data_IF_889851263346
#
_entry.id   IF_889851263346
#
_cell.length_a   1.000
_cell.length_b   1.000
_cell.length_c   1.000
_cell.angle_alpha   90.00
_cell.angle_beta   90.00
_cell.angle_gamma   90.00
#
_symmetry.space_group_name_H-M   'P 1'
#
loop_
_entity.id
_entity.type
_entity.pdbx_description
1 polymer ?
#
# COMPACT_ATOMS: atom_id res chain seq x y z
N UNK A 1 12.24 -32.71 -3.06
CA UNK A 1 12.68 -31.44 -3.38
C UNK A 1 12.22 -30.10 -4.81
N UNK A 2 11.69 -31.01 -6.12
CA UNK A 2 11.40 -29.82 -7.23
C UNK A 2 9.65 -29.58 -7.03
N UNK A 3 9.15 -30.30 -6.41
CA UNK A 3 7.79 -29.64 -6.24
C UNK A 3 7.65 -28.35 -5.38
N UNK A 4 8.25 -28.54 -4.08
CA UNK A 4 8.51 -27.51 -3.40
C UNK A 4 9.16 -25.80 -3.66
N UNK A 5 9.75 -26.57 -5.24
CA UNK A 5 10.22 -25.29 -6.05
C UNK A 5 9.74 -25.11 -7.10
N UNK A 6 8.68 -25.79 -7.88
CA UNK A 6 7.17 -25.66 -8.08
C UNK A 6 5.91 -24.46 -7.29
N UNK A 7 5.89 -25.29 -6.29
CA UNK A 7 5.24 -24.57 -5.02
C UNK A 7 5.69 -22.99 -4.99
N UNK A 8 6.80 -22.60 -4.50
CA UNK A 8 7.53 -21.65 -4.47
C UNK A 8 7.53 -20.79 -5.60
N UNK A 9 7.31 -21.08 -6.43
CA UNK A 9 7.44 -20.54 -8.01
C UNK A 9 6.01 -19.72 -8.31
N UNK A 10 4.94 -20.87 -8.19
CA UNK A 10 3.39 -20.62 -8.15
C UNK A 10 2.61 -19.28 -7.20
N UNK A 11 3.61 -19.76 -5.61
CA UNK A 11 3.21 -18.78 -5.00
C UNK A 11 3.94 -17.37 -5.89
N UNK A 12 5.55 -17.38 -5.67
CA UNK A 12 6.09 -16.14 -5.97
C UNK A 12 4.90 -16.01 -7.20
N UNK A 13 4.95 -16.52 -8.01
CA UNK A 13 3.71 -15.84 -9.43
C UNK A 13 2.61 -15.31 -8.95
N UNK A 14 1.77 -16.30 -8.26
CA UNK A 14 0.55 -15.19 -7.55
C UNK A 14 0.67 -14.49 -6.80
N UNK A 15 1.59 -13.65 -6.25
CA UNK A 15 1.84 -13.06 -5.74
C UNK A 15 2.31 -11.72 -6.29
N UNK A 16 3.02 -11.67 -7.55
CA UNK A 16 3.81 -11.19 -8.43
C UNK A 16 2.63 -10.87 -9.62
N UNK A 17 1.88 -11.66 -9.72
CA UNK A 17 1.01 -11.74 -11.17
C UNK A 17 -0.19 -10.71 -11.30
N UNK A 18 -0.80 -9.84 -10.30
CA UNK A 18 -1.53 -8.19 -10.51
C UNK A 18 -0.52 -7.71 -11.63
N UNK A 19 1.06 -7.77 -11.64
CA UNK A 19 1.54 -6.83 -12.39
C UNK A 19 1.75 -7.26 -13.58
N UNK A 20 1.58 -8.67 -13.97
CA UNK A 20 2.05 -9.06 -15.41
C UNK A 20 1.45 -8.68 -16.88
N UNK A 21 -0.67 -8.51 -16.36
CA UNK A 21 -0.97 -8.42 -17.55
C UNK A 21 -2.65 -7.81 -17.35
N UNK A 22 -2.31 -6.84 -18.43
CA UNK A 22 -4.04 -5.86 -19.56
C UNK A 22 -2.60 -5.14 -19.83
N UNK A 23 -3.77 -4.23 -20.58
CA UNK A 23 -3.28 -2.58 -21.05
C UNK A 23 -4.07 -1.80 -19.70
N UNK A 24 -3.01 -1.69 -19.04
CA UNK A 24 -3.24 -0.87 -18.13
C UNK A 24 -2.88 0.95 -18.30
N UNK A 25 -3.08 1.46 -17.90
CA UNK A 25 -2.80 2.95 -18.61
C UNK A 25 -1.21 3.00 -18.08
N UNK A 26 -0.42 3.25 -18.85
CA UNK A 26 1.18 3.51 -18.80
C UNK A 26 0.87 4.99 -18.22
N UNK A 27 1.17 4.90 -16.85
CA UNK A 27 1.45 6.56 -16.09
C UNK A 27 2.69 7.18 -17.38
N UNK A 28 2.07 7.85 -18.07
CA UNK A 28 3.06 8.59 -19.43
C UNK A 28 4.11 9.34 -18.17
N UNK A 29 5.52 9.13 -18.46
CA UNK A 29 6.54 10.06 -17.71
C UNK A 29 5.83 11.68 -17.69
N UNK A 30 5.33 12.21 -18.48
CA UNK A 30 5.11 13.29 -18.82
C UNK A 30 4.53 14.16 -17.67
N UNK A 31 3.58 13.40 -16.59
CA UNK A 31 2.70 13.65 -15.97
C UNK A 31 3.89 13.58 -14.54
N UNK A 32 4.35 12.61 -14.32
CA UNK A 32 5.99 12.55 -13.42
C UNK A 32 6.61 13.44 -13.45
N UNK A 33 7.44 13.41 -14.76
CA UNK A 33 8.38 14.46 -14.65
C UNK A 33 7.45 16.24 -14.28
N UNK A 34 6.65 16.44 -14.84
CA UNK A 34 6.15 18.02 -14.66
C UNK A 34 5.59 18.01 -12.85
N UNK A 35 5.48 17.20 -12.30
CA UNK A 35 5.38 17.27 -10.31
C UNK A 35 7.35 17.32 -9.82
N UNK A 36 7.42 18.64 -9.29
CA UNK A 36 8.71 18.66 -8.58
C UNK A 36 9.07 17.70 -7.74
N UNK A 37 10.36 17.03 -8.03
CA UNK A 37 10.37 15.54 -6.87
C UNK A 37 11.21 16.54 -5.71
N UNK A 38 11.16 16.65 -4.77
CA UNK A 38 11.13 17.14 -3.53
C UNK A 38 11.45 15.75 -2.64
N UNK A 39 12.88 15.57 -2.70
CA UNK A 39 13.29 14.36 -1.15
C UNK A 39 13.49 15.30 -0.18
N UNK A 40 12.48 15.07 1.14
CA UNK A 40 12.40 15.24 2.35
C UNK A 40 12.52 14.24 3.12
N UNK A 41 13.29 14.52 4.44
CA UNK A 41 12.94 13.61 5.36
C UNK A 41 11.33 13.71 5.39
N UNK A 42 11.35 12.21 6.08
CA UNK A 42 9.57 12.09 6.41
C UNK A 42 8.98 12.92 7.69
N UNK A 43 9.79 13.34 8.61
CA UNK A 43 9.44 14.29 9.68
C UNK A 43 8.78 15.89 9.47
N UNK A 44 9.25 15.95 8.04
CA UNK A 44 8.34 17.12 6.84
C UNK A 44 7.92 16.76 6.12
N UNK A 45 7.95 15.89 4.84
CA UNK A 45 7.44 15.50 4.51
C UNK A 45 5.96 14.86 4.55
N UNK A 46 5.72 14.26 5.27
CA UNK A 46 3.87 13.66 5.70
C UNK A 46 3.27 14.86 6.24
N UNK A 47 3.80 15.67 7.00
CA UNK A 47 2.88 17.00 7.22
C UNK A 47 2.36 17.61 5.82
N UNK A 48 3.36 17.71 5.43
CA UNK A 48 3.40 18.30 4.02
C UNK A 48 1.93 17.64 2.94
N UNK A 49 2.19 16.42 2.84
CA UNK A 49 1.27 15.51 2.32
C UNK A 49 0.04 15.31 2.80
N UNK A 50 -0.21 15.70 4.25
CA UNK A 50 -1.24 15.22 5.11
C UNK A 50 -2.21 16.95 4.46
N UNK A 51 -1.16 18.00 4.45
CA UNK A 51 -1.66 19.52 4.21
C UNK A 51 -2.33 19.82 3.01
N UNK A 52 -1.51 19.12 2.00
CA UNK A 52 -2.26 19.00 0.17
C UNK A 52 -3.21 18.31 0.50
N UNK A 53 -3.09 17.33 1.06
CA UNK A 53 -4.07 16.16 0.82
C UNK A 53 -5.69 16.45 1.55
N UNK A 54 -5.79 17.41 2.52
CA UNK A 54 -7.29 18.40 3.24
C UNK A 54 -7.02 19.89 2.37
N UNK A 55 -6.35 20.07 1.39
CA UNK A 55 -6.79 21.04 0.53
C UNK A 55 -7.29 20.09 -1.22
N UNK A 56 -7.60 19.33 -0.61
CA UNK A 56 -8.47 18.51 -2.41
C UNK A 56 -6.95 17.88 -3.12
N UNK A 57 -6.15 17.74 -2.93
CA UNK A 57 -5.18 17.62 -3.52
C UNK A 57 -4.70 16.11 -3.92
N UNK A 58 -4.02 15.88 -5.08
CA UNK A 58 -3.54 14.26 -4.93
C UNK A 58 -1.93 14.54 -4.50
N UNK A 59 -1.41 13.67 -4.04
CA UNK A 59 0.12 13.78 -3.57
C UNK A 59 0.69 12.09 -3.97
N UNK A 60 1.75 12.07 -4.92
CA UNK A 60 2.50 10.59 -4.87
C UNK A 60 3.62 10.74 -4.05
N UNK A 61 3.80 9.69 -2.94
CA UNK A 61 5.22 9.52 -2.35
C UNK A 61 6.08 8.35 -2.89
N UNK A 62 7.23 8.30 -2.42
CA UNK A 62 7.84 6.73 -2.41
C UNK A 62 7.19 5.93 -1.26
N UNK A 63 7.51 4.56 -1.28
CA UNK A 63 6.89 3.68 -0.20
C UNK A 63 8.28 3.55 0.74
N UNK A 64 8.40 4.10 1.57
CA UNK A 64 9.67 3.60 2.60
C UNK A 64 9.37 2.21 3.60
N UNK A 65 10.05 1.24 3.71
CA UNK A 65 9.94 0.17 4.65
C UNK A 65 9.32 -1.46 3.80
N UNK A 66 9.07 -1.98 4.81
CA UNK A 66 8.62 -3.09 4.67
C UNK A 66 7.20 -3.80 4.69
N UNK A 67 6.78 -3.17 5.53
CA UNK A 67 5.75 -2.92 6.41
C UNK A 67 3.86 -3.23 5.07
N UNK A 68 3.94 -3.04 4.28
CA UNK A 68 3.32 -3.11 3.10
C UNK A 68 3.76 -4.47 2.02
N UNK A 69 4.10 -5.08 2.56
CA UNK A 69 4.60 -6.23 1.60
C UNK A 69 3.25 -7.50 1.53
N UNK A 70 3.24 -7.97 0.69
CA UNK A 70 3.87 -8.04 -0.78
C UNK A 70 3.14 -6.83 -1.94
N UNK A 71 2.25 -6.78 -1.27
CA UNK A 71 2.04 -4.90 -2.49
C UNK A 71 2.38 -3.94 -2.51
N UNK A 72 3.41 -3.47 -1.76
CA UNK A 72 4.19 -2.56 -2.40
C UNK A 72 5.29 -2.95 -1.80
N UNK A 73 6.68 -2.38 -2.50
CA UNK A 73 7.81 -3.02 -2.01
C UNK A 73 9.00 -1.45 -1.70
N UNK A 74 9.99 -1.44 -0.76
CA UNK A 74 10.46 -0.44 -0.15
C UNK A 74 11.05 0.63 -1.83
N UNK A 75 11.19 1.63 -1.35
CA UNK A 75 11.91 2.78 -2.50
C UNK A 75 11.62 2.42 -3.55
N UNK A 76 11.06 0.74 -4.26
CA UNK A 76 10.95 0.33 -5.54
C UNK A 76 9.29 1.07 -6.59
N UNK A 77 8.15 1.32 -5.17
CA UNK A 77 6.96 1.79 -5.57
C UNK A 77 6.98 2.50 -5.24
N UNK A 78 5.56 3.07 -6.00
CA UNK A 78 5.42 4.39 -5.13
C UNK A 78 3.36 4.98 -5.66
N UNK A 79 2.95 4.83 -3.98
CA UNK A 79 1.63 5.72 -4.16
C UNK A 79 1.04 6.63 -4.32
N UNK A 80 -0.24 6.67 -4.96
CA UNK A 80 -0.67 8.12 -4.89
C UNK A 80 -1.15 8.70 -4.16
N UNK A 81 -1.95 9.39 -3.18
CA UNK A 81 -2.62 9.46 -1.75
C UNK A 81 -3.47 10.70 -2.39
N UNK A 82 -5.06 10.63 -2.04
CA UNK A 82 -5.86 11.54 -2.30
C UNK A 82 -7.16 11.66 -0.92
N UNK A 83 -7.79 12.87 -1.17
CA UNK A 83 -9.35 12.81 -0.22
C UNK A 83 -10.02 12.00 -0.43
N UNK A 84 -10.20 11.67 0.53
CA UNK A 84 -11.28 10.42 1.19
C UNK A 84 -12.97 10.66 1.17
N UNK A 85 -13.82 10.25 0.89
CA UNK A 85 -15.04 10.72 1.37
C UNK A 85 -15.98 9.34 1.92
N UNK A 86 -15.59 8.39 2.51
CA UNK A 86 -15.35 7.10 2.68
C UNK A 86 -14.75 6.39 3.12
N UNK A 87 -14.51 5.70 4.08
CA UNK A 87 -13.03 4.39 4.60
C UNK A 87 -13.84 3.16 4.60
N UNK A 88 -13.08 1.99 3.82
CA UNK A 88 -13.84 0.71 4.19
C UNK A 88 -12.68 0.08 4.45
N UNK A 89 -13.21 -1.65 4.96
CA UNK A 89 -11.97 -2.33 5.37
C UNK A 89 -11.59 -3.21 3.92
N UNK A 90 -9.72 -2.59 4.18
CA UNK A 90 -9.19 -3.34 3.27
C UNK A 90 -8.47 -2.17 2.70
N UNK A 91 -9.03 -0.97 2.64
CA UNK A 91 -8.59 0.08 1.90
C UNK A 91 -6.70 0.90 2.52
N UNK A 92 -5.39 0.89 2.10
CA UNK A 92 -4.48 1.29 2.02
C UNK A 92 -4.52 2.49 2.79
N UNK A 93 -4.03 3.33 3.68
CA UNK A 93 -3.82 4.83 4.02
C UNK A 93 -2.82 4.93 4.87
N UNK A 94 -2.77 6.41 4.55
CA UNK A 94 -1.85 7.08 5.51
C UNK A 94 -1.93 7.93 6.71
N UNK A 95 -1.53 7.31 8.06
CA UNK A 95 -2.25 8.28 9.23
C UNK A 95 -1.27 8.44 9.98
N UNK A 96 -1.83 9.25 10.56
CA UNK A 96 -0.64 9.82 11.59
C UNK A 96 -1.11 8.76 13.14
N UNK A 97 -0.68 8.11 13.70
CA UNK A 97 -0.89 7.38 14.86
C UNK A 97 -0.80 7.80 16.40
N UNK A 98 0.27 8.39 16.00
CA UNK A 98 0.79 9.59 17.28
C UNK A 98 1.40 10.48 16.37
N UNK A 99 1.78 11.87 17.44
CA UNK A 99 2.03 13.21 17.05
C UNK A 99 3.36 12.68 16.15
N UNK A 100 3.78 13.00 14.99
CA UNK A 100 4.68 12.95 13.88
C UNK A 100 4.80 11.61 13.50
N UNK A 101 4.11 10.84 13.96
CA UNK A 101 4.35 9.23 13.73
C UNK A 101 3.47 9.08 12.32
N UNK A 102 3.73 8.56 11.35
CA UNK A 102 3.32 8.27 10.02
C UNK A 102 3.00 7.05 9.87
N UNK A 103 2.32 6.55 9.33
CA UNK A 103 2.01 4.98 9.10
C UNK A 103 1.58 4.83 7.49
N UNK A 104 2.19 4.17 6.89
CA UNK A 104 1.32 3.71 5.48
C UNK A 104 0.97 2.71 5.83
N UNK A 105 -0.63 1.82 6.36
CA UNK A 105 -0.38 0.45 6.45
C UNK A 105 -2.21 0.47 6.09
N UNK A 106 -2.99 -0.90 5.85
CA UNK A 106 -4.21 -0.93 5.70
C UNK A 106 -5.05 -1.27 6.88
N UNK A 107 -6.53 -0.70 6.43
CA UNK A 107 -7.60 -0.60 7.34
C UNK A 107 -7.91 -2.19 7.59
N UNK A 108 -8.11 -2.87 8.60
CA UNK A 108 -8.32 -4.30 8.76
C UNK A 108 -9.42 -4.50 9.82
N UNK A 109 -10.20 -3.24 10.43
CA UNK A 109 -11.62 -2.90 10.98
C UNK A 109 -11.77 -1.32 11.18
N UNK A 110 -13.15 -1.38 11.62
CA UNK A 110 -13.76 -0.30 11.65
C UNK A 110 -14.65 -0.55 12.98
N UNK A 111 -14.81 0.19 13.52
CA UNK A 111 -15.54 0.61 15.08
C UNK A 111 -16.49 1.59 15.04
N UNK A 112 -17.62 1.38 15.05
CA UNK A 112 -18.19 2.97 15.81
C UNK A 112 -18.53 4.04 14.29
N UNK A 113 -17.98 3.05 13.18
CA UNK A 113 -17.67 4.50 12.15
C UNK A 113 -16.33 5.47 12.26
N UNK A 114 -15.42 5.09 13.38
CA UNK A 114 -14.86 6.61 13.87
C UNK A 114 -13.26 6.01 14.22
N UNK A 115 -13.12 4.67 15.00
CA UNK A 115 -11.95 3.72 14.78
C UNK A 115 -11.53 3.21 13.97
N UNK A 116 -10.28 3.27 13.50
CA UNK A 116 -10.00 2.29 12.49
C UNK A 116 -8.76 1.69 13.47
N UNK A 117 -8.45 0.22 13.20
CA UNK A 117 -7.49 -0.65 13.14
C UNK A 117 -6.60 -0.78 12.17
N UNK A 118 -5.85 -0.41 12.20
CA UNK A 118 -4.66 -0.79 11.11
C UNK A 118 -3.45 -2.09 11.19
N UNK A 119 -3.18 -2.37 9.95
CA UNK A 119 -1.86 -3.59 9.79
C UNK A 119 -1.58 -3.51 8.58
N UNK A 120 -0.36 -3.30 8.80
CA UNK A 120 0.59 -3.28 7.47
C UNK A 120 0.74 -5.07 7.10
N UNK A 121 0.78 -5.37 5.40
CA UNK A 121 0.42 -6.22 5.10
C UNK A 121 1.67 -7.39 5.06
N UNK A 122 2.64 -6.57 5.28
CA UNK A 122 3.85 -7.42 5.95
C UNK A 122 3.97 -8.04 7.14
N UNK A 123 3.33 -7.36 8.06
CA UNK A 123 3.28 -7.54 9.08
C UNK A 123 2.77 -9.23 9.23
N UNK A 124 3.19 -9.42 10.72
CA UNK A 124 2.65 -11.17 10.91
C UNK A 124 1.91 -10.50 12.62
N UNK A 125 1.89 -9.99 13.58
CA UNK A 125 1.76 -9.18 14.66
C UNK A 125 1.37 -8.01 14.74
N UNK A 126 0.97 -7.32 15.33
CA UNK A 126 1.09 -5.57 15.59
C UNK A 126 -0.05 -4.95 15.12
N UNK A 127 -0.95 -4.68 15.34
CA UNK A 127 -1.98 -3.46 15.00
C UNK A 127 -1.83 -2.00 15.15
N UNK A 128 -2.11 -0.64 14.70
CA UNK A 128 -2.07 0.60 15.27
C UNK A 128 -3.68 0.77 15.28
N UNK A 129 -3.84 1.54 16.17
CA UNK A 129 -5.29 2.42 16.66
C UNK A 129 -5.02 4.09 16.13
N UNK A 130 -6.21 4.26 15.58
CA UNK A 130 -6.18 5.53 15.02
C UNK A 130 -7.88 6.15 14.86
N UNK A 131 -8.19 7.23 14.86
CA UNK A 131 -9.49 8.03 14.63
C UNK A 131 -9.56 8.03 13.15
N UNK A 132 -10.98 7.97 12.37
CA UNK A 132 -11.23 8.82 11.04
C UNK A 132 -10.53 9.86 11.07
N UNK A 133 -9.98 10.93 11.54
CA UNK A 133 -9.48 12.36 11.51
C UNK A 133 -7.98 12.36 11.76
N UNK A 134 -7.11 11.22 11.91
CA UNK A 134 -5.95 10.69 11.99
C UNK A 134 -5.60 10.35 10.12
N UNK A 135 -6.42 10.14 9.88
CA UNK A 135 -6.07 9.54 8.72
C UNK A 135 -5.74 10.80 7.07
N UNK A 136 -4.10 11.11 7.17
CA UNK A 136 -3.97 12.21 5.96
C UNK A 136 -4.38 11.61 4.47
N UNK A 137 -4.53 10.85 4.58
CA UNK A 137 -5.06 10.49 2.65
C UNK A 137 -5.35 8.59 2.34
N UNK A 138 -5.90 8.64 1.22
CA UNK A 138 -5.96 7.04 1.14
C UNK A 138 -5.22 6.64 -0.02
N UNK A 139 -4.86 5.49 -0.28
CA UNK A 139 -4.17 5.86 -1.79
C UNK A 139 -5.38 4.68 -2.65
N UNK A 140 -5.24 5.34 -4.15
CA UNK A 140 -6.04 5.43 -4.92
C UNK A 140 -5.09 4.67 -6.02
N UNK A 141 -4.11 4.89 -6.09
CA UNK A 141 -2.91 3.97 -6.98
C UNK A 141 -2.03 3.57 -6.70
N UNK A 142 -1.68 2.67 -7.33
CA UNK A 142 0.02 1.93 -6.82
C UNK A 142 1.21 2.19 -8.24
N UNK A 143 2.10 3.15 -8.15
CA UNK A 143 2.72 3.36 -9.14
C UNK A 143 4.32 2.50 -8.82
N UNK A 144 4.23 1.53 -10.05
CA UNK A 144 5.82 0.84 -10.18
C UNK A 144 6.90 1.42 -11.48
N UNK A 145 7.55 1.21 -10.94
CA UNK A 145 9.25 1.49 -11.77
C UNK A 145 8.84 1.42 -13.51
N UNK A 146 8.11 0.45 -13.82
CA UNK A 146 8.06 0.19 -15.16
C UNK A 146 6.39 1.16 -15.38
N UNK A 147 6.14 2.19 -15.34
CA UNK A 147 5.23 2.75 -15.28
C UNK A 147 4.01 2.45 -15.28
N UNK A 148 3.94 1.29 -14.72
CA UNK A 148 2.56 0.30 -14.58
C UNK A 148 2.02 1.16 -13.37
N UNK A 149 0.40 1.37 -13.02
CA UNK A 149 -0.49 2.24 -12.43
C UNK A 149 -1.44 0.95 -12.29
N UNK A 150 -1.82 0.55 -11.15
CA UNK A 150 -2.75 0.04 -10.68
C UNK A 150 -3.93 0.51 -10.07
N UNK A 151 -5.38 0.90 -10.24
CA UNK A 151 -6.49 1.46 -9.35
C UNK A 151 -6.01 0.63 -8.16
N UNK A 152 -6.48 1.15 -6.74
CA UNK A 152 -6.73 0.64 -5.48
C UNK A 152 -8.36 0.20 -5.60
N UNK A 153 -8.99 0.52 -6.45
CA UNK A 153 -10.37 0.20 -6.77
C UNK A 153 -10.36 -1.52 -7.96
N UNK A 154 -9.44 -1.63 -8.17
CA UNK A 154 -8.97 -3.17 -9.48
C UNK A 154 -9.78 -4.30 -8.40
N UNK A 155 -10.46 -4.60 -8.90
CA UNK A 155 -11.75 -6.13 -8.49
C UNK A 155 -10.68 -7.46 -8.10
N UNK A 156 -9.40 -7.28 -8.99
CA UNK A 156 -8.46 -8.53 -8.72
C UNK A 156 -7.37 -7.86 -7.73
N UNK A 157 -7.22 -7.17 -7.54
CA UNK A 157 -6.13 -6.55 -6.26
C UNK A 157 -7.52 -6.46 -5.16
N UNK A 158 -8.68 -5.98 -4.85
CA UNK A 158 -9.43 -6.49 -3.81
C UNK A 158 -9.50 -7.73 -3.51
N UNK A 159 -9.97 -8.65 -4.65
CA UNK A 159 -9.67 -9.94 -3.86
C UNK A 159 -8.96 -10.60 -3.19
N UNK A 160 -7.19 -10.04 -3.86
CA UNK A 160 -6.12 -10.65 -3.50
C UNK A 160 -6.05 -9.90 -2.00
N UNK A 161 -5.92 -8.85 -1.81
CA UNK A 161 -6.18 -8.29 -0.70
C UNK A 161 -7.03 -8.75 0.61
N UNK A 162 -8.24 -9.38 -0.17
CA UNK A 162 -9.31 -10.20 1.13
C UNK A 162 -8.53 -11.39 1.18
N UNK A 163 -7.88 -12.05 0.28
CA UNK A 163 -7.26 -13.09 0.72
C UNK A 163 -6.45 -13.13 1.29
N UNK A 164 -5.40 -12.24 0.59
CA UNK A 164 -4.14 -11.86 2.06
C UNK A 164 -4.52 -11.66 3.46
N UNK A 165 -5.72 -11.16 3.66
CA UNK A 165 -6.06 -10.76 4.88
C UNK A 165 -6.74 -12.27 5.27
N UNK A 166 -7.40 -13.06 5.18
CA UNK A 166 -7.82 -14.25 5.34
C UNK A 166 -6.34 -15.08 5.26
N UNK A 167 -5.80 -15.59 4.58
CA UNK A 167 -4.43 -15.74 5.25
C UNK A 167 -3.26 -15.52 6.07
N UNK A 168 -3.74 -14.63 7.17
CA UNK A 168 -2.94 -14.08 8.05
C UNK A 168 -1.97 -15.02 9.02
N UNK A 169 -2.96 -16.13 9.31
CA UNK A 169 -2.26 -17.46 10.07
C UNK A 169 -0.67 -18.00 9.34
N UNK A 170 -0.81 -18.24 7.98
CA UNK A 170 -0.26 -18.51 7.17
C UNK A 170 1.05 -17.63 6.64
N UNK A 171 0.71 -16.30 7.14
CA UNK A 171 1.42 -14.70 6.16
C UNK A 171 2.91 -15.03 6.48
N UNK A 172 3.64 -15.75 7.51
CA UNK A 172 4.88 -15.64 8.16
C UNK A 172 5.55 -16.88 6.94
N UNK A 173 4.82 -18.46 6.23
CA UNK A 173 5.73 -18.58 5.50
C UNK A 173 5.39 -18.06 4.13
N UNK A 174 3.93 -17.63 3.95
CA UNK A 174 4.11 -16.49 2.11
C UNK A 174 5.02 -15.67 2.28
N UNK A 175 5.15 -14.59 3.26
CA UNK A 175 6.04 -13.87 3.22
C UNK A 175 7.69 -14.06 2.85
N UNK A 176 7.94 -15.98 3.91
CA UNK A 176 9.24 -16.42 3.36
C UNK A 176 9.69 -16.57 2.60
N UNK A 177 8.55 -17.17 1.54
CA UNK A 177 8.36 -17.69 0.26
C UNK A 177 8.79 -16.46 -0.70
N UNK A 178 7.69 -15.42 -0.34
CA UNK A 178 7.94 -13.76 -0.95
C UNK A 178 9.46 -13.36 -1.26
N UNK A 179 10.28 -13.41 -0.30
CA UNK A 179 11.46 -12.68 0.00
C UNK A 179 12.61 -13.80 -0.65
N UNK A 180 12.61 -15.08 -1.40
CA UNK A 180 13.17 -15.90 -2.12
C UNK A 180 12.82 -16.05 -3.53
N UNK A 181 11.57 -14.24 -4.03
CA UNK A 181 11.24 -14.58 -5.19
C UNK A 181 11.71 -13.16 -5.73
N UNK A 182 11.97 -12.10 -4.93
CA UNK A 182 12.39 -10.79 -5.38
C UNK A 182 14.40 -10.44 -5.31
#
# INVERSE_FOLDING_TARGET
MRAVKDYIKAVGRWLATPWRRRKQRRYTDVAAQAMPRMELPNDKLLPLVREYVEKGESVIISVKGYSMRPFLEHLRDRVKLAPWTSLTVGDAVLAEIAPGHFVLHRIIDIRDEHELTLMGDGNIRGTEHCSVEDVCGVVTEYLRPNGYVLMAADKRLQRRIRLWRRLLPMRRLLLFVYKLTI
#
